data_IF_354333957992
#
_entry.id   IF_354333957992
#
_cell.length_a   1.000
_cell.length_b   1.000
_cell.length_c   1.000
_cell.angle_alpha   90.00
_cell.angle_beta   90.00
_cell.angle_gamma   90.00
#
_symmetry.space_group_name_H-M   'P 1'
#
loop_
_entity.id
_entity.type
_entity.pdbx_description
1 polymer ?
#
# COMPACT_ATOMS: atom_id res chain seq x y z
N UNK A 1 -12.79 8.11 -16.29
CA UNK A 1 -13.93 8.80 -17.45
C UNK A 1 -14.63 9.70 -16.98
N UNK A 2 -14.59 11.30 -17.81
CA UNK A 2 -14.92 12.26 -17.55
C UNK A 2 -16.43 12.21 -17.35
N UNK A 3 -16.54 13.21 -15.56
CA UNK A 3 -17.93 12.65 -15.59
C UNK A 3 -19.03 13.56 -16.56
N UNK A 4 -18.81 14.43 -17.24
CA UNK A 4 -19.22 15.15 -18.62
C UNK A 4 -19.62 14.29 -19.76
N UNK A 5 -18.52 13.08 -20.08
CA UNK A 5 -19.16 11.75 -20.73
C UNK A 5 -20.36 11.28 -20.21
N UNK A 6 -20.77 10.98 -19.71
CA UNK A 6 -21.33 10.18 -18.26
C UNK A 6 -22.95 10.59 -18.36
N UNK A 7 -22.74 12.39 -18.48
CA UNK A 7 -24.17 13.05 -18.31
C UNK A 7 -24.46 13.11 -19.31
N UNK A 8 -24.14 12.95 -20.86
CA UNK A 8 -24.39 12.99 -22.27
C UNK A 8 -25.95 12.23 -22.89
N UNK A 9 -26.00 11.33 -21.86
CA UNK A 9 -27.43 11.06 -22.35
C UNK A 9 -28.29 11.67 -21.84
N UNK A 10 -28.52 12.24 -20.70
CA UNK A 10 -29.69 13.00 -20.51
C UNK A 10 -29.78 14.53 -21.50
N UNK A 11 -29.03 14.10 -22.20
CA UNK A 11 -29.18 15.93 -23.20
C UNK A 11 -29.03 15.19 -24.77
N UNK A 12 -29.31 14.04 -25.03
CA UNK A 12 -29.55 13.46 -26.19
C UNK A 12 -28.32 13.61 -26.72
N UNK A 13 -27.30 13.54 -26.25
CA UNK A 13 -25.60 13.58 -27.07
C UNK A 13 -25.13 12.27 -26.99
N UNK A 14 -25.06 11.01 -27.53
CA UNK A 14 -24.22 10.14 -27.90
C UNK A 14 -22.71 10.71 -28.11
N UNK A 15 -21.85 10.17 -26.77
CA UNK A 15 -20.78 10.52 -27.57
C UNK A 15 -19.78 8.46 -26.99
N UNK A 16 -19.30 8.31 -28.74
CA UNK A 16 -18.44 6.81 -28.16
C UNK A 16 -17.54 6.90 -28.24
N UNK A 17 -16.44 7.33 -27.09
CA UNK A 17 -15.23 7.77 -26.85
C UNK A 17 -14.43 6.25 -26.22
N UNK A 18 -14.21 5.31 -27.42
CA UNK A 18 -12.93 4.13 -26.92
C UNK A 18 -11.52 4.89 -25.89
N UNK A 19 -12.09 5.60 -24.88
CA UNK A 19 -10.83 6.05 -24.19
C UNK A 19 -10.86 4.80 -23.34
N UNK A 20 -9.36 4.29 -23.71
CA UNK A 20 -8.46 3.13 -22.78
C UNK A 20 -7.69 4.42 -22.00
N UNK A 21 -7.63 3.80 -20.42
CA UNK A 21 -6.09 4.60 -19.98
C UNK A 21 -4.84 4.14 -20.04
N UNK A 22 -4.36 4.85 -20.99
CA UNK A 22 -2.74 5.11 -20.93
C UNK A 22 -2.09 4.74 -19.17
N UNK A 23 -1.98 3.80 -18.78
CA UNK A 23 -1.57 3.09 -17.47
C UNK A 23 -0.35 3.54 -17.30
N UNK A 24 0.55 3.00 -18.22
CA UNK A 24 2.82 3.22 -18.42
C UNK A 24 2.23 4.57 -18.18
N UNK A 25 1.59 5.39 -18.87
CA UNK A 25 2.00 7.23 -19.21
C UNK A 25 1.24 7.68 -18.14
N UNK A 26 0.33 7.30 -17.55
CA UNK A 26 -0.15 7.84 -16.11
C UNK A 26 0.44 7.47 -14.76
N UNK A 27 1.42 6.35 -14.89
CA UNK A 27 2.43 6.11 -14.28
C UNK A 27 3.35 7.42 -13.97
N UNK A 28 4.37 7.16 -14.90
CA UNK A 28 5.23 7.97 -15.48
C UNK A 28 4.82 9.54 -15.06
N UNK A 29 3.67 10.05 -15.44
CA UNK A 29 2.99 11.03 -15.05
C UNK A 29 3.19 11.48 -13.69
N UNK A 30 2.44 10.61 -13.04
CA UNK A 30 2.79 10.76 -11.87
C UNK A 30 4.22 10.70 -10.97
N UNK A 31 5.26 9.91 -11.46
CA UNK A 31 5.97 9.98 -10.66
C UNK A 31 7.47 11.06 -11.05
N UNK A 32 7.01 10.91 -12.50
CA UNK A 32 7.78 12.53 -13.02
C UNK A 32 7.53 13.37 -12.01
N UNK A 33 6.08 14.04 -11.69
CA UNK A 33 6.27 15.14 -11.01
C UNK A 33 6.09 14.44 -9.42
N UNK A 34 6.28 13.26 -8.66
CA UNK A 34 6.84 12.72 -7.28
C UNK A 34 8.01 12.91 -7.34
N UNK A 35 8.95 12.52 -8.39
CA UNK A 35 10.72 12.21 -8.40
C UNK A 35 11.04 13.89 -8.63
N UNK A 36 10.42 14.60 -9.30
CA UNK A 36 10.55 16.17 -8.98
C UNK A 36 10.65 16.57 -8.13
N UNK A 37 9.09 16.81 -7.24
CA UNK A 37 9.06 17.05 -5.87
C UNK A 37 10.17 16.83 -5.15
N UNK A 38 10.60 15.59 -4.81
CA UNK A 38 11.30 15.11 -3.95
C UNK A 38 13.20 15.27 -3.82
N UNK A 39 13.31 15.44 -5.46
CA UNK A 39 14.18 16.51 -6.13
C UNK A 39 14.44 17.83 -5.23
N UNK A 40 13.15 18.57 -5.34
CA UNK A 40 13.00 19.67 -5.31
C UNK A 40 13.49 20.11 -3.88
N UNK A 41 12.90 19.09 -3.07
CA UNK A 41 13.01 18.89 -1.52
C UNK A 41 13.84 18.74 -0.47
N UNK A 42 14.86 17.42 -0.91
CA UNK A 42 16.08 17.67 -0.92
C UNK A 42 17.19 18.57 -1.06
N UNK A 43 17.29 19.76 -2.18
CA UNK A 43 18.14 20.63 -2.70
C UNK A 43 17.79 21.48 -1.91
N UNK A 44 16.61 21.57 -1.24
CA UNK A 44 15.98 22.98 -0.61
C UNK A 44 16.48 22.85 0.94
N UNK A 45 16.67 21.37 1.60
CA UNK A 45 17.29 20.83 2.36
C UNK A 45 18.71 20.87 3.00
N UNK A 46 18.97 20.61 2.01
CA UNK A 46 20.85 20.52 1.49
C UNK A 46 21.07 22.25 1.77
N UNK A 47 20.40 23.04 1.48
CA UNK A 47 20.90 24.75 1.29
C UNK A 47 20.69 25.11 2.47
N UNK A 48 20.19 24.34 3.40
CA UNK A 48 20.08 24.92 4.96
C UNK A 48 21.33 24.59 5.74
N UNK A 49 21.89 26.71 6.06
CA UNK A 49 23.24 26.15 6.66
C UNK A 49 23.37 25.59 8.38
N UNK A 50 21.62 25.31 8.94
CA UNK A 50 21.79 24.59 10.16
C UNK A 50 20.96 23.54 10.01
N UNK A 51 21.17 22.67 8.80
CA UNK A 51 20.22 21.13 8.33
C UNK A 51 21.41 20.03 8.16
N UNK A 52 21.32 19.20 8.75
CA UNK A 52 22.16 18.18 7.98
C UNK A 52 21.45 17.23 7.51
N UNK A 53 21.48 16.88 6.53
CA UNK A 53 20.26 15.50 5.67
C UNK A 53 21.03 14.29 5.31
N UNK A 54 21.40 13.33 6.06
CA UNK A 54 21.94 12.12 6.59
C UNK A 54 21.02 11.03 5.73
N UNK A 55 21.11 10.79 4.33
CA UNK A 55 20.58 9.38 3.66
C UNK A 55 20.86 8.14 3.99
N UNK A 56 20.92 8.03 4.99
CA UNK A 56 21.20 6.41 5.82
C UNK A 56 20.32 5.93 6.77
N UNK A 57 20.24 4.50 7.10
CA UNK A 57 19.48 4.37 7.93
C UNK A 57 19.81 4.62 9.16
N UNK A 58 19.42 4.77 10.20
CA UNK A 58 19.56 5.83 11.31
C UNK A 58 19.13 4.63 12.65
N UNK A 59 19.75 4.42 13.44
CA UNK A 59 19.10 3.34 14.98
C UNK A 59 19.94 3.97 16.37
N UNK A 60 19.44 3.70 17.22
CA UNK A 60 19.72 3.99 19.01
C UNK A 60 20.88 2.81 18.78
N UNK A 61 21.73 3.11 19.31
CA UNK A 61 22.62 2.27 19.99
C UNK A 61 22.47 2.83 21.99
N UNK A 62 21.86 3.49 22.36
CA UNK A 62 22.25 3.95 23.71
C UNK A 62 20.64 5.04 23.66
N UNK A 63 20.30 5.66 24.76
CA UNK A 63 19.36 7.02 25.34
C UNK A 63 20.33 8.08 24.52
N UNK A 64 19.72 9.07 23.28
CA UNK A 64 20.01 9.92 22.51
C UNK A 64 21.05 9.64 21.33
N UNK A 65 21.84 8.50 21.24
CA UNK A 65 22.59 8.13 21.09
C UNK A 65 22.55 7.30 19.39
N UNK A 66 23.08 7.65 18.66
CA UNK A 66 22.02 7.22 17.16
C UNK A 66 23.43 6.64 16.59
N UNK A 67 23.57 5.65 16.07
CA UNK A 67 24.42 5.00 14.83
C UNK A 67 23.65 5.10 13.41
N UNK A 68 24.77 5.50 12.34
CA UNK A 68 24.69 5.29 10.82
C UNK A 68 25.54 4.86 10.52
N UNK A 69 26.18 3.76 9.47
CA UNK A 69 27.44 3.71 8.52
C UNK A 69 28.71 3.91 9.55
N UNK A 70 28.61 3.29 10.99
CA UNK A 70 29.95 2.84 11.79
C UNK A 70 29.81 4.32 12.25
N UNK A 71 29.57 6.07 11.96
CA UNK A 71 29.51 6.85 12.85
C UNK A 71 28.41 6.85 13.61
N UNK A 72 28.83 7.33 14.99
CA UNK A 72 28.05 7.83 16.20
C UNK A 72 27.64 9.16 16.14
N UNK A 73 26.30 9.55 16.27
CA UNK A 73 25.71 11.17 17.00
C UNK A 73 24.46 10.89 17.99
N UNK A 74 24.89 12.23 18.14
CA UNK A 74 23.95 12.26 19.79
C UNK A 74 23.73 13.72 20.06
N UNK A 75 22.16 13.82 20.13
CA UNK A 75 21.37 15.25 20.55
C UNK A 75 21.05 15.08 21.53
N UNK A 76 20.84 16.45 22.11
CA UNK A 76 19.94 16.81 23.21
C UNK A 76 18.41 16.30 22.87
N UNK A 77 17.79 16.82 21.73
CA UNK A 77 16.36 16.45 21.69
C UNK A 77 16.15 15.17 20.24
N UNK A 78 15.60 14.23 20.47
CA UNK A 78 15.22 13.23 19.18
C UNK A 78 13.61 13.34 19.31
N UNK A 79 13.75 13.51 17.64
CA UNK A 79 11.88 13.43 17.55
C UNK A 79 11.85 12.15 16.31
N UNK A 80 11.46 10.77 16.60
CA UNK A 80 11.16 9.95 15.93
C UNK A 80 9.67 9.86 15.20
N UNK A 81 9.92 9.90 14.24
CA UNK A 81 9.06 10.20 12.80
C UNK A 81 9.48 8.97 11.92
N UNK A 82 9.14 7.74 11.73
CA UNK A 82 10.16 6.80 11.02
C UNK A 82 8.06 6.11 10.07
N UNK A 83 7.14 6.16 10.98
CA UNK A 83 6.04 6.55 10.21
C UNK A 83 5.69 4.19 9.97
N UNK A 84 4.98 4.10 9.17
CA UNK A 84 4.60 2.45 8.83
C UNK A 84 4.92 2.03 7.68
N UNK A 85 5.21 0.75 7.77
CA UNK A 85 5.24 -0.17 6.79
C UNK A 85 3.87 -0.99 6.25
N UNK A 86 3.88 -1.82 4.83
CA UNK A 86 3.06 -2.92 5.05
C UNK A 86 2.91 -3.89 5.96
N UNK A 87 1.67 -4.22 6.44
CA UNK A 87 2.06 -5.61 7.17
C UNK A 87 1.73 -6.47 5.80
N UNK A 88 2.25 -7.67 5.87
CA UNK A 88 2.58 -8.86 5.38
C UNK A 88 1.77 -10.18 5.82
N UNK A 89 0.52 -11.39 6.17
CA UNK A 89 0.25 -12.17 6.71
C UNK A 89 0.74 -12.69 6.42
N UNK A 90 0.90 -13.82 7.97
CA UNK A 90 1.88 -14.96 7.45
C UNK A 90 0.67 -16.07 7.10
N UNK A 91 0.68 -16.28 5.63
CA UNK A 91 0.06 -17.28 4.74
C UNK A 91 1.41 -18.29 4.22
N UNK A 92 1.41 -19.90 4.07
CA UNK A 92 2.15 -20.46 3.73
C UNK A 92 2.31 -19.93 2.15
N UNK A 93 3.68 -20.01 1.71
CA UNK A 93 4.49 -20.00 0.40
C UNK A 93 4.32 -18.00 0.19
N UNK A 94 3.00 -17.36 0.60
CA UNK A 94 3.29 -15.91 0.31
C UNK A 94 4.61 -15.36 0.42
N UNK A 95 5.48 -15.57 1.28
CA UNK A 95 7.02 -14.52 1.66
C UNK A 95 7.97 -15.07 0.55
N UNK A 96 7.69 -16.10 -0.58
CA UNK A 96 8.35 -16.59 -1.17
C UNK A 96 7.98 -16.28 -2.59
N UNK A 97 6.83 -15.37 -2.95
CA UNK A 97 6.85 -14.64 -4.04
C UNK A 97 6.56 -13.58 -4.42
N UNK A 98 6.22 -13.40 -5.71
CA UNK A 98 6.48 -11.70 -5.88
C UNK A 98 5.50 -10.47 -5.93
N UNK A 99 5.06 -11.01 -4.75
CA UNK A 99 3.56 -9.85 -4.13
C UNK A 99 4.15 -8.52 -4.16
N UNK A 100 3.00 -7.74 -4.33
CA UNK A 100 3.39 -6.22 -4.36
C UNK A 100 2.83 -6.01 -3.03
N UNK A 101 3.00 -4.76 -2.94
CA UNK A 101 2.38 -4.13 -1.58
C UNK A 101 2.19 -2.54 -2.18
N UNK A 102 1.16 -1.90 -1.43
CA UNK A 102 1.07 -0.24 -2.06
C UNK A 102 2.31 0.71 -2.22
N UNK A 103 3.31 0.13 -1.70
CA UNK A 103 4.69 0.34 -2.26
C UNK A 103 5.40 0.35 -3.17
N UNK A 104 4.34 -1.17 -3.79
CA UNK A 104 5.01 -1.83 -5.17
C UNK A 104 4.36 -1.43 -5.97
N UNK A 105 3.30 -1.55 -6.14
CA UNK A 105 1.98 -1.32 -7.05
C UNK A 105 1.97 -0.03 -7.94
N UNK A 106 1.93 1.19 -7.64
CA UNK A 106 1.86 2.36 -7.64
C UNK A 106 3.02 2.69 -8.45
N UNK A 107 4.44 2.04 -8.22
CA UNK A 107 5.05 2.46 -9.43
C UNK A 107 4.91 1.62 -10.71
N UNK A 108 4.53 0.25 -10.47
CA UNK A 108 4.10 -0.18 -11.55
C UNK A 108 3.93 -0.04 -13.39
N UNK A 109 4.76 0.21 -14.29
CA UNK A 109 4.43 0.60 -15.69
C UNK A 109 3.36 -0.57 -16.47
N UNK A 110 3.22 -1.73 -15.67
CA UNK A 110 2.83 -2.31 -16.37
C UNK A 110 0.97 -2.98 -15.54
N UNK A 111 0.08 -3.00 -16.46
CA UNK A 111 -1.29 -3.37 -15.67
C UNK A 111 -1.27 -4.90 -15.65
N UNK A 112 -1.33 -5.41 -14.72
CA UNK A 112 -2.10 -6.80 -14.51
C UNK A 112 -3.45 -7.05 -15.16
N UNK A 113 -3.74 -8.16 -15.98
CA UNK A 113 -4.62 -8.59 -16.41
C UNK A 113 -5.93 -9.01 -15.40
N UNK A 114 -5.72 -9.99 -14.31
CA UNK A 114 -5.99 -10.29 -13.08
C UNK A 114 -5.24 -10.24 -11.97
N UNK A 115 -5.28 -8.89 -11.15
CA UNK A 115 -5.11 -8.77 -9.86
C UNK A 115 -5.61 -9.74 -9.00
N UNK A 116 -4.91 -10.37 -7.85
CA UNK A 116 -5.48 -10.37 -6.85
C UNK A 116 -5.13 -9.67 -5.78
N UNK A 117 -6.10 -9.62 -4.70
CA UNK A 117 -5.80 -8.34 -3.64
C UNK A 117 -6.35 -9.11 -1.88
N UNK A 118 -5.09 -8.77 -1.40
CA UNK A 118 -5.74 -9.67 -0.10
C UNK A 118 -5.85 -8.10 0.99
N UNK A 119 -7.13 -8.03 1.48
CA UNK A 119 -6.98 -6.92 2.50
C UNK A 119 -8.11 -6.28 1.95
N UNK A 120 -9.31 -5.79 2.81
CA UNK A 120 -10.46 -5.02 2.64
C UNK A 120 -10.21 -3.72 3.03
N UNK A 121 -9.24 -2.97 3.64
CA UNK A 121 -9.03 -1.57 4.16
C UNK A 121 -9.27 -0.54 3.11
N UNK A 122 -9.08 0.60 3.66
CA UNK A 122 -9.33 1.95 2.30
C UNK A 122 -7.75 1.50 1.59
N UNK A 123 -6.86 1.51 1.64
CA UNK A 123 -5.35 0.51 0.74
C UNK A 123 -5.85 -0.54 -0.18
N UNK A 124 -6.61 -0.90 0.24
CA UNK A 124 -7.24 -2.23 -0.60
C UNK A 124 -8.02 -1.93 -1.41
N UNK A 125 -8.80 -1.08 -0.83
CA UNK A 125 -9.94 -0.74 -1.58
C UNK A 125 -9.64 0.47 -2.69
N UNK A 126 -8.88 1.29 -2.56
CA UNK A 126 -8.75 2.52 -3.26
C UNK A 126 -7.83 1.82 -4.62
N UNK A 127 -6.75 1.50 -4.31
CA UNK A 127 -6.15 0.51 -5.28
C UNK A 127 -6.75 -0.51 -6.38
N UNK A 128 -7.26 -1.51 -5.51
CA UNK A 128 -8.67 -2.42 -6.37
C UNK A 128 -9.65 -1.58 -7.11
N UNK A 129 -9.88 -0.59 -6.75
CA UNK A 129 -10.63 0.35 -7.85
C UNK A 129 -9.98 1.07 -8.84
N UNK A 130 -8.75 1.62 -8.40
CA UNK A 130 -7.83 2.58 -9.84
C UNK A 130 -7.70 0.94 -10.84
N UNK A 131 -7.05 -0.21 -10.07
CA UNK A 131 -6.76 -1.29 -11.19
C UNK A 131 -7.92 -1.85 -12.00
N UNK A 132 -9.05 -1.24 -11.41
CA UNK A 132 -10.29 -2.15 -12.28
C UNK A 132 -10.39 -0.55 -13.06
N UNK A 133 -10.61 -0.01 -12.57
CA UNK A 133 -10.76 1.18 -13.68
C UNK A 133 -9.96 1.62 -14.44
N UNK A 134 -8.75 1.07 -14.33
CA UNK A 134 -7.52 0.93 -15.43
C UNK A 134 -7.73 -0.50 -16.26
N UNK A 135 -8.79 -0.79 -16.37
CA UNK A 135 -9.32 -2.34 -17.05
C UNK A 135 -8.06 -3.58 -16.82
N UNK A 136 -7.95 -3.90 -15.37
CA UNK A 136 -7.93 -5.33 -15.09
C UNK A 136 -8.65 -5.84 -14.38
N UNK A 137 -8.89 -7.06 -14.24
CA UNK A 137 -9.55 -7.40 -13.53
C UNK A 137 -9.17 -8.05 -12.12
N UNK A 138 -10.51 -7.59 -10.88
CA UNK A 138 -9.79 -7.26 -9.95
C UNK A 138 -10.65 -8.49 -8.89
N UNK A 139 -10.10 -9.58 -8.43
CA UNK A 139 -10.63 -10.58 -6.72
C UNK A 139 -9.89 -9.81 -5.35
N UNK A 140 -11.13 -9.28 -4.68
CA UNK A 140 -10.47 -8.66 -3.31
C UNK A 140 -10.94 -10.01 -2.49
N UNK A 141 -10.04 -10.55 -1.73
CA UNK A 141 -10.18 -11.33 -0.59
C UNK A 141 -9.64 -11.11 0.81
N UNK A 142 -11.19 -10.48 1.67
CA UNK A 142 -11.05 -9.77 2.88
C UNK A 142 -11.57 -10.87 4.02
N UNK A 143 -10.51 -11.03 4.78
CA UNK A 143 -10.70 -11.95 6.22
C UNK A 143 -11.88 -11.98 6.85
N UNK A 144 -12.65 -10.44 7.09
CA UNK A 144 -13.72 -10.20 7.96
C UNK A 144 -14.71 -9.44 6.87
N UNK A 145 -15.39 -8.01 7.08
CA UNK A 145 -16.15 -7.32 5.92
C UNK A 145 -14.45 -6.32 5.47
N UNK A 146 -15.24 -5.63 4.51
CA UNK A 146 -14.72 -4.68 3.66
C UNK A 146 -14.82 -3.54 4.47
N UNK A 147 -13.49 -2.50 4.63
CA UNK A 147 -13.93 -1.31 5.30
C UNK A 147 -14.94 -1.85 6.98
N UNK A 148 -14.55 -2.50 7.84
CA UNK A 148 -14.64 -2.82 8.79
C UNK A 148 -14.54 -1.69 10.17
N UNK A 149 -14.17 -0.88 10.04
CA UNK A 149 -13.89 0.62 10.97
C UNK A 149 -14.72 1.96 10.62
N UNK A 150 -15.83 1.61 9.11
CA UNK A 150 -16.57 2.48 8.92
C UNK A 150 -17.93 2.40 9.47
N UNK A 151 -18.93 3.46 9.04
CA UNK A 151 -20.40 3.42 9.90
C UNK A 151 -20.62 2.33 8.76
N UNK A 152 -22.00 2.09 9.14
CA UNK A 152 -22.58 0.55 8.43
C UNK A 152 -23.16 1.22 7.22
N UNK A 153 -24.05 1.85 7.29
CA UNK A 153 -24.98 2.82 6.12
C UNK A 153 -23.66 2.82 5.18
N UNK A 154 -22.56 3.86 5.50
CA UNK A 154 -21.77 4.16 4.27
C UNK A 154 -21.04 3.16 3.75
N UNK A 155 -20.63 2.08 4.48
CA UNK A 155 -19.96 0.67 3.89
C UNK A 155 -21.18 0.31 2.93
N UNK A 156 -22.20 -0.10 3.03
CA UNK A 156 -23.50 -0.44 2.68
C UNK A 156 -23.53 0.39 0.84
N UNK A 157 -23.74 1.59 0.93
CA UNK A 157 -23.24 2.67 -0.07
C UNK A 157 -22.16 2.24 -0.80
N UNK A 158 -21.06 2.11 -0.29
CA UNK A 158 -20.20 2.32 -0.54
C UNK A 158 -19.67 0.74 -1.76
N UNK A 159 -20.38 -0.52 -0.77
CA UNK A 159 -20.23 -1.57 -1.48
C UNK A 159 -20.97 -1.43 -2.65
N UNK A 160 -22.14 -1.26 -2.77
CA UNK A 160 -23.56 -1.07 -3.67
C UNK A 160 -23.05 -0.77 -4.56
N UNK A 161 -21.91 0.33 -5.14
CA UNK A 161 -21.03 0.99 -6.06
C UNK A 161 -19.75 -0.19 -6.33
N UNK A 162 -18.87 -0.13 -5.60
CA UNK A 162 -17.37 -1.17 -5.74
C UNK A 162 -17.76 -2.45 -6.46
N UNK A 163 -18.89 -2.63 -5.71
CA UNK A 163 -18.69 -4.09 -6.09
C UNK A 163 -19.10 -4.83 -8.07
N UNK A 164 -19.66 -3.28 -8.27
CA UNK A 164 -19.84 -3.27 -10.13
C UNK A 164 -18.95 -3.31 -10.43
N UNK A 165 -17.29 -3.26 -9.50
CA UNK A 165 -16.02 -3.00 -9.86
C UNK A 165 -15.15 -4.30 -9.89
N UNK A 166 -15.02 -4.06 -8.66
CA UNK A 166 -14.40 -5.34 -8.05
C UNK A 166 -14.97 -6.60 -7.71
N UNK A 167 -14.59 -7.85 -7.85
CA UNK A 167 -14.87 -9.17 -7.37
C UNK A 167 -14.29 -9.08 -5.86
N UNK A 168 -15.65 -9.16 -4.69
CA UNK A 168 -15.29 -8.92 -2.78
C UNK A 168 -15.73 -10.31 -2.90
N UNK A 169 -14.58 -11.10 -2.02
CA UNK A 169 -15.30 -12.04 -1.11
C UNK A 169 -14.63 -11.64 0.01
N UNK A 170 -15.98 -11.74 0.85
CA UNK A 170 -15.82 -11.17 2.63
C UNK A 170 -15.69 -12.93 3.10
N UNK A 171 -15.58 -12.41 4.36
CA UNK A 171 -14.74 -13.64 5.36
C UNK A 171 -14.25 -15.14 4.43
N UNK A 172 -12.87 -14.48 3.43
CA UNK A 172 -12.18 -15.84 3.00
C UNK A 172 -10.93 -15.13 3.07
N UNK A 173 -9.83 -16.26 3.59
CA UNK A 173 -8.52 -15.92 3.56
C UNK A 173 -8.11 -16.96 2.77
N UNK A 174 -7.12 -17.08 2.14
CA UNK A 174 -6.48 -18.42 0.98
C UNK A 174 -5.39 -19.39 2.27
N UNK A 175 -5.58 -20.36 2.26
CA UNK A 175 -4.40 -21.41 3.08
C UNK A 175 -3.28 -21.29 2.73
N UNK A 176 -2.98 -21.29 1.05
CA UNK A 176 -1.73 -20.99 1.02
C UNK A 176 -1.21 -20.35 -0.25
N UNK A 177 -0.46 -19.76 -0.71
CA UNK A 177 -0.10 -18.97 -2.17
C UNK A 177 1.38 -19.55 -2.41
N UNK A 178 0.91 -20.00 -3.97
CA UNK A 178 2.27 -20.52 -4.63
C UNK A 178 2.38 -19.25 -5.66
N UNK A 179 3.55 -19.30 -6.53
CA UNK A 179 3.76 -18.35 -7.60
C UNK A 179 4.67 -19.44 -8.81
N UNK A 180 4.13 -19.12 -9.64
CA UNK A 180 4.89 -20.49 -11.01
C UNK A 180 5.88 -19.07 -11.34
N UNK A 181 6.90 -19.40 -11.52
CA UNK A 181 7.49 -18.41 -12.25
C UNK A 181 7.73 -18.52 -14.02
N UNK A 182 7.28 -19.94 -14.64
CA UNK A 182 7.38 -19.95 -15.72
C UNK A 182 5.94 -19.49 -16.41
N UNK A 183 4.89 -19.46 -15.88
CA UNK A 183 3.99 -18.97 -16.37
C UNK A 183 3.49 -17.53 -15.92
N UNK A 184 4.44 -17.05 -15.01
CA UNK A 184 3.92 -15.94 -14.32
C UNK A 184 3.31 -15.48 -13.49
N UNK A 185 2.26 -16.73 -12.59
CA UNK A 185 0.94 -16.70 -12.07
C UNK A 185 0.99 -17.12 -10.72
N UNK A 186 0.28 -16.22 -9.81
CA UNK A 186 0.14 -16.11 -9.07
C UNK A 186 -1.35 -17.77 -8.50
N UNK A 187 -1.16 -18.43 -7.67
CA UNK A 187 -2.71 -19.74 -7.41
C UNK A 187 -3.01 -19.62 -5.65
N UNK A 188 -4.21 -19.25 -5.23
CA UNK A 188 -4.25 -18.84 -4.24
C UNK A 188 -5.14 -20.00 -3.45
N UNK A 189 -4.99 -20.87 -3.23
CA UNK A 189 -6.20 -22.21 -2.62
C UNK A 189 -6.82 -21.92 -1.62
N UNK A 190 -8.38 -21.74 -1.33
CA UNK A 190 -9.03 -21.50 -0.65
C UNK A 190 -9.84 -22.53 -0.09
N UNK A 191 -10.45 -22.29 1.66
CA UNK A 191 -10.56 -23.19 1.96
C UNK A 191 -11.69 -24.23 1.76
N UNK A 192 -12.43 -23.81 0.60
CA UNK A 192 -13.81 -24.37 0.02
C UNK A 192 -13.06 -25.33 -0.94
N UNK A 193 -11.51 -25.50 -1.14
CA UNK A 193 -11.05 -26.29 -2.45
C UNK A 193 -11.00 -25.82 -3.44
N UNK A 194 -11.36 -24.30 -3.98
CA UNK A 194 -11.00 -23.36 -4.68
C UNK A 194 -9.86 -22.68 -5.36
N UNK A 195 -9.03 -22.77 -5.95
CA UNK A 195 -7.97 -22.16 -6.26
C UNK A 195 -8.23 -21.36 -7.55
N UNK A 196 -7.71 -19.57 -6.92
CA UNK A 196 -7.70 -18.55 -7.68
C UNK A 196 -6.59 -18.20 -8.54
N UNK A 197 -6.38 -17.82 -9.68
CA UNK A 197 -5.49 -17.78 -9.96
C UNK A 197 -5.23 -15.92 -10.80
N UNK A 198 -4.23 -15.51 -10.57
CA UNK A 198 -3.86 -14.27 -11.40
C UNK A 198 -2.92 -13.76 -11.59
N UNK A 199 -2.27 -12.94 -12.72
CA UNK A 199 -1.16 -12.43 -12.76
C UNK A 199 -0.13 -11.27 -12.19
N UNK A 200 -0.81 -10.89 -10.99
CA UNK A 200 -0.73 -10.03 -10.03
C UNK A 200 -1.13 -10.45 -8.40
N UNK A 201 -0.41 -10.08 -7.49
CA UNK A 201 -1.31 -10.47 -5.82
C UNK A 201 -0.56 -8.67 -5.17
N UNK A 202 -1.78 -8.32 -4.94
CA UNK A 202 -1.50 -7.39 -3.58
C UNK A 202 -1.65 -7.38 -2.43
N UNK A 203 -0.36 -7.26 -1.45
CA UNK A 203 -1.31 -7.13 -0.22
C UNK A 203 -1.44 -5.94 0.04
N UNK A 204 -2.55 -5.97 1.17
CA UNK A 204 -2.99 -4.47 1.54
C UNK A 204 -4.01 -4.92 2.88
N UNK A 205 -3.35 -6.01 3.96
CA UNK A 205 -4.12 -6.25 4.90
C UNK A 205 -3.90 -5.18 6.24
N UNK A 206 -2.79 -4.24 6.01
CA UNK A 206 -2.59 -2.94 6.27
C UNK A 206 -1.29 -2.62 6.98
N UNK A 207 -0.88 -1.80 8.07
CA UNK A 207 0.20 -1.27 8.21
C UNK A 207 0.59 -1.76 9.70
N UNK A 208 1.86 -2.14 9.81
CA UNK A 208 2.62 -1.74 11.01
C UNK A 208 3.54 -0.55 11.33
N UNK A 209 4.18 0.00 12.46
CA UNK A 209 4.74 0.53 12.65
C UNK A 209 5.77 0.26 12.45
N UNK A 210 7.19 1.86 11.70
CA UNK A 210 8.27 1.22 11.35
C UNK A 210 9.21 1.29 12.32
N UNK A 211 9.11 0.45 13.78
CA UNK A 211 9.66 0.53 14.45
C UNK A 211 11.29 -0.79 14.71
N UNK A 212 10.45 -1.97 13.78
CA UNK A 212 11.65 -3.10 13.99
C UNK A 212 12.98 -2.77 13.29
N UNK A 213 14.27 -2.79 13.94
CA UNK A 213 15.12 -2.65 13.80
C UNK A 213 15.54 -1.33 14.43
N UNK A 214 15.15 -0.44 14.91
CA UNK A 214 14.97 1.25 14.90
C UNK A 214 16.19 1.10 16.41
N UNK A 215 16.30 0.35 16.79
CA UNK A 215 16.82 0.36 18.56
C UNK A 215 15.99 0.66 19.69
N UNK A 216 14.67 0.62 19.65
CA UNK A 216 14.05 1.82 20.44
C UNK A 216 14.39 1.32 21.90
N UNK A 217 14.31 -0.37 22.31
CA UNK A 217 14.65 -0.35 23.91
C UNK A 217 15.79 0.30 24.10
N UNK A 218 17.13 -0.31 23.49
CA UNK A 218 18.51 0.45 23.74
C UNK A 218 18.00 2.11 23.49
N UNK A 219 17.06 2.82 23.20
CA UNK A 219 16.99 4.24 23.56
C UNK A 219 16.33 4.55 24.77
N UNK A 220 15.80 3.49 25.63
CA UNK A 220 15.05 3.31 26.81
C UNK A 220 13.25 3.69 26.71
N UNK A 221 13.06 3.21 25.39
CA UNK A 221 11.80 3.63 25.09
C UNK A 221 10.69 2.04 25.32
N UNK A 222 10.03 2.37 25.40
CA UNK A 222 8.95 1.60 25.25
C UNK A 222 7.80 1.34 24.37
N UNK A 223 7.34 -0.24 24.03
CA UNK A 223 6.65 -0.16 22.74
C UNK A 223 5.33 -0.99 23.66
N UNK A 224 4.05 -0.01 22.70
CA UNK A 224 3.00 -1.29 23.06
C UNK A 224 2.54 -2.30 22.92
N UNK A 225 1.37 -3.28 22.62
CA UNK A 225 1.30 -4.41 22.38
C UNK A 225 1.27 -4.80 20.93
N UNK A 226 1.21 -3.55 20.24
CA UNK A 226 0.48 -3.12 18.99
C UNK A 226 2.26 -3.00 18.23
N UNK A 227 3.70 -3.12 18.61
CA UNK A 227 4.77 -2.31 17.89
C UNK A 227 5.05 -0.93 18.06
N UNK A 228 3.23 -0.06 18.77
CA UNK A 228 4.09 1.59 18.80
C UNK A 228 4.81 2.12 19.87
N UNK A 229 5.54 2.99 19.30
CA UNK A 229 6.39 3.31 20.55
C UNK A 229 5.72 4.58 21.20
N UNK A 230 5.33 3.53 22.72
CA UNK A 230 4.64 4.24 23.83
C UNK A 230 4.66 6.00 24.05
N UNK A 231 3.40 7.09 23.62
CA UNK A 231 3.52 8.45 24.17
C UNK A 231 2.98 8.94 25.46
N UNK A 232 3.09 10.14 26.04
CA UNK A 232 2.09 10.95 26.39
C UNK A 232 1.54 11.22 25.81
N UNK A 233 0.20 12.51 26.72
CA UNK A 233 -0.15 13.28 26.09
C UNK A 233 0.28 14.62 25.20
N UNK A 234 1.51 14.63 25.18
CA UNK A 234 1.91 15.95 24.61
C UNK A 234 2.75 15.15 23.33
N UNK A 235 3.17 14.34 23.26
CA UNK A 235 3.34 13.88 22.02
C UNK A 235 3.38 12.38 21.58
#
# INVERSE_FOLDING_TARGET
MDREIQASGDVNVSTQADAAIDYAATVDRVYTHIDGVEARVRQSLQAVERLDLIPHFVRFIGPRMLAYNGTVVTADRVVINTGAQPSIPNIPGLADTPYMTSTDILRRRDRCDHLLVLGGGYIGCELSHWQSAAGAKVTQLVRSTTLKHTDEEVREEFMRVYTSHVTVREHTTPTSVAYDEHSGLFSLSLPDGEVLTGDGLLVATGVTPATKGLGVEEAGLALTDRGFIQTDKYF
#
